data_IF_026379642203
#
_entry.id   IF_026379642203
#
_cell.length_a   1.000
_cell.length_b   1.000
_cell.length_c   1.000
_cell.angle_alpha   90.00
_cell.angle_beta   90.00
_cell.angle_gamma   90.00
#
_symmetry.space_group_name_H-M   'P 1'
#
loop_
_entity.id
_entity.type
_entity.pdbx_description
1 polymer ?
#
# COMPACT_ATOMS: atom_id res chain seq x y z
N UNK A 1 -7.30 12.97 8.60
CA UNK A 1 -6.43 13.02 7.34
C UNK A 1 -6.41 11.90 6.30
N UNK A 2 -6.76 11.51 5.22
CA UNK A 2 -6.50 10.53 4.22
C UNK A 2 -5.45 10.13 4.20
N UNK A 3 -5.05 8.61 4.40
CA UNK A 3 -3.79 8.26 3.60
C UNK A 3 -3.34 8.49 2.42
N UNK A 4 -2.19 8.56 2.14
CA UNK A 4 -1.29 9.06 1.06
C UNK A 4 -0.88 7.16 0.59
N UNK A 5 -0.69 7.32 -0.69
CA UNK A 5 0.19 5.75 -1.12
C UNK A 5 1.42 5.96 -0.72
N UNK A 6 2.16 7.26 -0.35
CA UNK A 6 3.49 6.96 0.28
C UNK A 6 3.23 6.88 1.30
N UNK A 7 2.88 7.15 2.41
CA UNK A 7 2.63 6.78 3.61
C UNK A 7 2.15 5.48 3.76
N UNK A 8 1.31 4.80 2.83
CA UNK A 8 1.18 3.52 3.03
C UNK A 8 2.04 2.66 2.34
N UNK A 9 3.44 3.09 1.37
CA UNK A 9 4.02 2.46 1.17
C UNK A 9 4.86 2.13 2.49
N UNK A 10 5.25 2.92 3.38
CA UNK A 10 5.72 3.37 4.48
C UNK A 10 5.90 2.41 5.51
N UNK A 11 4.41 2.19 5.48
CA UNK A 11 3.80 1.34 6.70
C UNK A 11 3.97 -0.23 5.99
N UNK A 12 3.96 -0.32 4.73
CA UNK A 12 4.83 -1.32 3.84
C UNK A 12 5.70 -1.63 4.38
N UNK A 13 6.44 -0.54 4.33
CA UNK A 13 8.06 -1.51 4.53
C UNK A 13 8.63 -1.43 6.19
N UNK A 14 8.07 -0.93 6.54
CA UNK A 14 8.08 -1.25 8.43
C UNK A 14 7.63 -2.58 8.72
N UNK A 15 6.38 -2.91 7.82
CA UNK A 15 6.28 -4.50 7.77
C UNK A 15 7.24 -5.51 7.48
N UNK A 16 7.61 -5.28 6.75
CA UNK A 16 8.36 -5.99 5.75
C UNK A 16 9.50 -6.17 6.44
N UNK A 17 10.60 -5.17 7.31
CA UNK A 17 11.47 -5.38 8.42
C UNK A 17 10.94 -5.81 9.31
N UNK A 18 9.39 -5.78 10.65
CA UNK A 18 9.43 -6.25 11.59
C UNK A 18 9.00 -7.75 11.03
N UNK A 19 8.99 -8.35 10.39
CA UNK A 19 8.43 -9.53 9.48
C UNK A 19 10.32 -10.23 9.28
N UNK A 20 10.94 -9.89 9.35
CA UNK A 20 12.05 -10.03 8.58
C UNK A 20 13.10 -10.22 10.00
N UNK A 21 12.77 -9.76 11.10
CA UNK A 21 13.41 -9.27 12.52
C UNK A 21 12.58 -9.95 13.16
N UNK A 22 11.20 -10.18 12.93
CA UNK A 22 10.55 -11.46 13.88
C UNK A 22 11.13 -13.06 14.17
N UNK A 23 10.90 -13.54 15.30
CA UNK A 23 11.42 -14.79 15.57
C UNK A 23 10.93 -15.67 15.56
N UNK A 24 9.19 -15.68 15.28
CA UNK A 24 8.42 -16.66 15.06
C UNK A 24 7.60 -17.02 14.13
N UNK A 25 7.68 -17.84 13.19
CA UNK A 25 6.91 -17.89 12.07
C UNK A 25 5.30 -17.37 11.84
N UNK A 26 4.89 -17.29 13.20
CA UNK A 26 3.23 -16.85 13.40
C UNK A 26 3.68 -15.21 13.10
N UNK A 27 4.33 -14.76 13.91
CA UNK A 27 4.74 -13.15 13.35
C UNK A 27 5.21 -12.64 12.25
N UNK A 28 5.77 -13.58 11.62
CA UNK A 28 6.33 -12.90 10.63
C UNK A 28 5.34 -13.03 9.01
N UNK A 29 4.48 -14.07 9.18
CA UNK A 29 3.15 -14.13 8.53
C UNK A 29 2.38 -12.88 8.67
N UNK A 30 1.73 -12.72 10.24
CA UNK A 30 1.24 -11.53 10.19
C UNK A 30 1.40 -10.43 9.77
N UNK A 31 2.92 -10.27 9.68
CA UNK A 31 3.33 -8.63 9.18
C UNK A 31 3.59 -8.49 8.06
N UNK A 32 3.46 -9.90 7.26
CA UNK A 32 3.59 -10.18 5.75
C UNK A 32 2.73 -9.95 5.42
N UNK A 33 1.58 -10.48 6.14
CA UNK A 33 -0.27 -10.06 5.62
C UNK A 33 -0.03 -8.73 5.92
N UNK A 34 0.25 -7.42 6.69
CA UNK A 34 -0.17 -6.78 6.72
C UNK A 34 0.66 -5.65 5.60
N UNK A 35 1.87 -6.06 5.56
CA UNK A 35 2.67 -5.35 4.03
C UNK A 35 2.04 -5.31 2.77
N UNK A 36 1.48 -6.81 2.77
CA UNK A 36 0.27 -6.94 1.80
C UNK A 36 -0.89 -5.89 1.54
N UNK A 37 -1.44 -6.03 2.63
CA UNK A 37 -2.62 -4.99 2.85
C UNK A 37 -2.18 -3.24 2.77
N UNK A 38 -0.99 -3.16 2.97
CA UNK A 38 -0.72 -1.90 2.64
C UNK A 38 -0.03 -1.50 1.11
N UNK A 39 0.64 -2.69 0.88
CA UNK A 39 0.70 -2.42 -0.53
C UNK A 39 -0.52 -2.36 -1.67
N UNK A 40 -1.60 -3.00 -1.20
CA UNK A 40 -2.76 -3.33 -1.91
C UNK A 40 -3.71 -1.73 -1.51
N UNK A 41 -3.60 -1.62 -0.45
CA UNK A 41 -3.75 0.42 -0.42
C UNK A 41 -3.40 1.67 -1.51
N UNK A 42 -1.81 1.34 -0.96
CA UNK A 42 -1.34 2.30 -1.97
C UNK A 42 -1.54 2.52 -3.20
N UNK A 43 -1.37 0.95 -4.05
CA UNK A 43 -2.02 0.69 -5.14
C UNK A 43 -3.35 1.04 -5.80
N UNK A 44 -4.76 1.11 -5.01
CA UNK A 44 -5.47 1.21 -4.89
C UNK A 44 -5.92 3.26 -4.80
N UNK A 45 -4.92 3.53 -3.84
CA UNK A 45 -5.01 4.91 -3.83
C UNK A 45 -4.30 5.53 -5.39
N UNK A 46 -3.39 5.17 -5.74
CA UNK A 46 -2.75 5.65 -6.83
C UNK A 46 -3.04 5.44 -8.14
N UNK A 47 -4.45 4.33 -8.45
CA UNK A 47 -4.86 3.96 -9.26
C UNK A 47 -6.31 4.99 -9.23
N UNK A 48 -6.90 5.46 -8.15
CA UNK A 48 -7.86 6.32 -8.31
C UNK A 48 -7.11 7.68 -8.27
N UNK A 49 -6.03 8.20 -8.05
CA UNK A 49 -5.33 9.17 -8.48
C UNK A 49 -5.40 9.81 -9.55
N UNK A 50 -4.47 8.05 -10.66
CA UNK A 50 -4.63 8.25 -11.76
C UNK A 50 -5.86 8.86 -12.49
N UNK A 51 -7.34 8.05 -12.04
CA UNK A 51 -7.99 7.87 -13.03
C UNK A 51 -9.01 9.66 -12.79
N UNK A 52 -8.64 10.10 -11.84
CA UNK A 52 -9.00 11.57 -11.56
C UNK A 52 -8.20 12.46 -12.18
N UNK A 53 -7.28 12.14 -12.47
CA UNK A 53 -5.91 13.14 -13.34
C UNK A 53 -6.29 12.85 -15.19
N UNK A 54 -6.75 11.82 -15.25
CA UNK A 54 -6.86 11.23 -16.68
C UNK A 54 -8.32 11.44 -17.31
N UNK A 55 -9.23 11.37 -16.00
CA UNK A 55 -10.41 11.69 -16.48
C UNK A 55 -11.22 12.38 -17.88
N UNK A 56 -11.17 13.60 -17.33
CA UNK A 56 -10.88 14.55 -18.54
C UNK A 56 -10.99 14.36 -20.12
N UNK A 57 -9.41 13.52 -19.80
CA UNK A 57 -9.49 13.02 -21.58
C UNK A 57 -9.56 12.02 -21.42
N UNK A 58 -10.22 11.10 -21.20
CA UNK A 58 -10.79 9.90 -21.42
C UNK A 58 -11.96 10.30 -21.69
N UNK A 59 -12.59 11.04 -21.42
CA UNK A 59 -14.23 11.99 -21.38
C UNK A 59 -13.85 12.55 -23.17
N UNK A 60 -13.19 13.19 -23.70
CA UNK A 60 -12.77 13.93 -24.74
C UNK A 60 -12.18 13.03 -26.02
N UNK A 61 -12.07 11.55 -25.23
CA UNK A 61 -11.27 10.84 -26.25
C UNK A 61 -12.95 9.85 -26.87
#
# INVERSE_FOLDING_TARGET
MPPDPQECRRQALACVRLAQTSNTPEARLHYANLAKTWLTLAGDLDDRDAQLKSEPEKKAG
#
